data_IF_662028713517
#
_entry.id   IF_662028713517
#
_cell.length_a   1.000
_cell.length_b   1.000
_cell.length_c   1.000
_cell.angle_alpha   90.00
_cell.angle_beta   90.00
_cell.angle_gamma   90.00
#
_symmetry.space_group_name_H-M   'P 1'
#
loop_
_entity.id
_entity.type
_entity.pdbx_description
1 polymer ?
#
# COMPACT_ATOMS: atom_id res chain seq x y z
N UNK A 1 -12.04 2.19 6.12
CA UNK A 1 -12.82 2.01 6.90
C UNK A 1 -13.77 0.78 7.16
N UNK A 2 -13.20 -0.45 7.78
CA UNK A 2 -13.91 -1.57 7.69
C UNK A 2 -15.27 -2.08 8.06
N UNK A 3 -15.81 -1.15 8.78
CA UNK A 3 -17.69 -1.37 8.88
C UNK A 3 -17.60 -2.06 9.74
N UNK A 4 -16.91 -2.84 10.07
CA UNK A 4 -17.15 -4.26 11.20
C UNK A 4 -17.87 -3.39 12.62
N UNK A 5 -16.70 -2.29 13.04
CA UNK A 5 -16.97 -1.60 14.11
C UNK A 5 -17.11 -0.28 13.90
N UNK A 6 -18.43 0.31 14.05
CA UNK A 6 -18.91 1.27 14.12
C UNK A 6 -19.24 2.38 15.09
N UNK A 7 -18.93 3.98 15.26
CA UNK A 7 -20.14 4.44 16.61
C UNK A 7 -21.53 4.07 16.40
N UNK A 8 -22.05 4.09 17.70
CA UNK A 8 -23.57 4.09 17.80
C UNK A 8 -24.41 5.06 18.40
N UNK A 9 -23.37 6.19 19.20
CA UNK A 9 -23.77 7.38 19.56
C UNK A 9 -23.85 8.11 19.28
N UNK A 10 -24.53 9.61 19.54
CA UNK A 10 -24.73 10.36 18.60
C UNK A 10 -23.48 11.26 19.06
N UNK A 11 -22.75 11.12 20.34
CA UNK A 11 -21.76 11.85 20.73
C UNK A 11 -20.51 11.57 19.80
N UNK A 12 -19.75 9.73 19.71
CA UNK A 12 -18.92 9.25 18.92
C UNK A 12 -19.04 9.55 17.51
N UNK A 13 -20.42 9.42 16.96
CA UNK A 13 -20.74 10.03 15.62
C UNK A 13 -20.02 11.20 15.35
N UNK A 14 -20.78 12.18 16.00
CA UNK A 14 -20.05 13.32 15.96
C UNK A 14 -18.58 14.16 15.83
N UNK A 15 -17.92 12.70 17.31
CA UNK A 15 -16.58 13.34 17.60
C UNK A 15 -15.64 12.49 16.09
N UNK A 16 -16.72 11.65 15.69
CA UNK A 16 -15.93 10.65 14.25
C UNK A 16 -15.84 11.69 12.96
N UNK A 17 -16.65 12.38 12.44
CA UNK A 17 -17.13 13.40 11.55
C UNK A 17 -15.97 14.66 11.69
N UNK A 18 -15.57 15.05 12.90
CA UNK A 18 -14.33 15.72 12.98
C UNK A 18 -13.52 15.58 12.99
N UNK A 19 -12.89 13.87 13.34
CA UNK A 19 -11.32 13.19 13.41
C UNK A 19 -11.33 12.90 11.98
N UNK A 20 -12.39 12.45 11.13
CA UNK A 20 -12.24 12.48 9.77
C UNK A 20 -11.97 13.39 8.70
N UNK A 21 -12.53 14.74 8.91
CA UNK A 21 -12.26 16.10 8.32
C UNK A 21 -11.19 16.25 8.63
N UNK A 22 -10.35 16.30 9.37
CA UNK A 22 -8.55 16.78 9.60
C UNK A 22 -8.10 15.39 9.30
N UNK A 23 -8.18 14.14 10.01
CA UNK A 23 -7.12 13.02 9.98
C UNK A 23 -7.03 12.46 8.01
N UNK A 24 -8.34 12.50 7.35
CA UNK A 24 -8.20 12.64 5.94
C UNK A 24 -7.45 13.44 5.06
N UNK A 25 -7.36 14.18 5.08
CA UNK A 25 -6.40 15.62 4.61
C UNK A 25 -4.52 15.14 4.75
N UNK A 26 -4.86 15.48 6.32
CA UNK A 26 -2.85 14.96 7.34
C UNK A 26 -3.07 13.40 6.39
N UNK A 27 -3.60 12.85 6.42
CA UNK A 27 -2.94 11.21 5.68
C UNK A 27 -2.64 11.23 4.37
N UNK A 28 -3.47 11.84 3.37
CA UNK A 28 -2.92 11.99 1.89
C UNK A 28 -2.18 13.32 1.41
N UNK A 29 -1.90 13.98 2.74
CA UNK A 29 -0.72 15.18 2.16
C UNK A 29 0.87 13.59 3.19
N UNK A 30 0.47 13.30 4.33
CA UNK A 30 1.92 12.24 4.44
C UNK A 30 1.95 11.21 3.30
N UNK A 31 1.01 10.56 2.46
CA UNK A 31 0.61 9.68 2.04
C UNK A 31 1.54 10.30 0.39
N UNK A 32 1.14 11.47 0.11
CA UNK A 32 1.95 12.10 -0.89
C UNK A 32 3.16 12.29 -0.82
N UNK A 33 3.83 12.71 0.52
CA UNK A 33 5.05 13.20 1.20
C UNK A 33 6.16 11.76 0.84
N UNK A 34 5.20 10.69 1.55
CA UNK A 34 6.17 9.48 1.35
C UNK A 34 6.58 8.60 -0.02
N UNK A 35 5.70 8.87 -0.90
CA UNK A 35 5.15 8.56 -2.21
C UNK A 35 6.01 9.21 -2.77
N UNK A 36 6.55 10.40 -2.95
CA UNK A 36 7.53 11.37 -3.40
C UNK A 36 9.02 10.61 -3.00
N UNK A 37 9.26 10.86 -1.47
CA UNK A 37 10.04 9.95 -1.06
C UNK A 37 10.50 8.40 -1.35
N UNK A 38 9.57 7.77 -1.45
CA UNK A 38 9.40 6.35 -2.19
C UNK A 38 9.92 6.31 -3.72
N UNK A 39 9.41 7.36 -4.67
CA UNK A 39 9.75 7.29 -5.89
C UNK A 39 10.89 7.98 -6.17
N UNK A 40 11.86 8.98 -5.35
CA UNK A 40 12.81 9.21 -5.15
C UNK A 40 14.27 8.29 -5.16
N UNK A 41 13.48 7.20 -4.05
CA UNK A 41 14.54 6.05 -3.69
C UNK A 41 14.81 4.87 -5.05
N UNK A 42 13.17 4.32 -5.32
CA UNK A 42 13.30 3.63 -6.26
C UNK A 42 13.77 3.74 -7.77
N UNK A 43 13.93 5.13 -8.48
CA UNK A 43 14.83 5.87 -9.26
C UNK A 43 16.25 5.63 -9.39
N UNK A 44 16.66 6.21 -8.33
CA UNK A 44 17.93 5.95 -7.00
C UNK A 44 18.59 4.89 -7.35
N UNK A 45 17.43 3.70 -6.92
CA UNK A 45 18.13 2.40 -6.62
C UNK A 45 17.96 1.54 -8.39
N UNK A 46 17.21 1.76 -9.25
CA UNK A 46 17.26 2.04 -10.83
C UNK A 46 18.65 2.03 -11.26
N UNK A 47 18.94 3.27 -11.24
CA UNK A 47 20.05 4.23 -11.72
C UNK A 47 21.76 3.51 -10.99
N UNK A 48 20.99 3.41 -9.62
CA UNK A 48 22.40 2.49 -9.43
C UNK A 48 22.62 1.12 -9.94
N UNK A 49 21.67 0.27 -10.24
CA UNK A 49 21.73 -1.11 -10.68
C UNK A 49 21.87 -1.53 -11.84
N UNK A 50 21.12 -0.20 -13.04
CA UNK A 50 21.45 -0.47 -14.58
C UNK A 50 23.46 0.52 -14.86
N UNK A 51 23.60 1.71 -13.72
CA UNK A 51 24.89 1.54 -13.75
C UNK A 51 26.10 1.15 -13.15
N UNK A 52 26.18 0.47 -12.04
CA UNK A 52 27.13 -0.21 -11.25
C UNK A 52 26.54 -1.80 -11.94
N UNK A 53 25.87 -2.41 -11.98
CA UNK A 53 25.49 -4.18 -12.29
C UNK A 53 25.82 -3.89 -13.83
N UNK A 54 24.84 -3.75 -14.68
CA UNK A 54 24.31 -3.60 -15.54
C UNK A 54 25.59 -2.73 -16.72
N UNK A 55 26.51 -2.07 -16.01
CA UNK A 55 27.62 -0.82 -17.05
C UNK A 55 26.91 -0.30 -17.94
N UNK A 56 25.59 -0.08 -17.92
CA UNK A 56 25.00 0.92 -19.07
C UNK A 56 25.37 2.21 -19.15
N UNK A 57 26.03 2.92 -20.13
CA UNK A 57 26.18 4.59 -19.78
C UNK A 57 24.91 5.39 -19.95
N UNK A 58 23.56 4.84 -20.46
CA UNK A 58 22.71 5.81 -20.67
C UNK A 58 21.09 4.68 -20.10
N UNK A 59 20.50 5.24 -19.08
CA UNK A 59 19.19 4.71 -18.82
C UNK A 59 18.10 5.46 -19.60
N UNK A 60 18.03 4.14 -20.52
CA UNK A 60 16.61 4.47 -21.37
C UNK A 60 15.34 4.36 -20.70
N UNK A 61 14.03 4.55 -20.77
CA UNK A 61 12.93 4.45 -20.15
C UNK A 61 12.58 4.54 -18.73
N UNK A 62 13.09 4.98 -17.84
CA UNK A 62 13.55 5.46 -16.12
C UNK A 62 11.92 4.93 -15.50
N UNK A 63 10.72 6.02 -16.46
CA UNK A 63 9.70 5.32 -16.08
C UNK A 63 8.55 4.67 -16.05
N UNK A 64 9.09 4.11 -17.21
CA UNK A 64 8.35 2.66 -17.46
C UNK A 64 9.29 1.73 -16.42
N UNK A 65 10.62 1.43 -16.11
CA UNK A 65 10.94 0.52 -15.10
C UNK A 65 10.56 0.99 -14.04
N UNK A 66 10.39 2.28 -13.69
CA UNK A 66 10.26 2.61 -12.29
C UNK A 66 8.31 1.92 -12.03
N UNK A 67 7.55 2.06 -12.70
CA UNK A 67 6.32 1.59 -12.99
C UNK A 67 6.43 0.00 -12.89
N UNK A 68 7.26 -0.44 -13.31
CA UNK A 68 7.13 -1.94 -13.75
C UNK A 68 7.58 -2.23 -11.98
N UNK A 69 8.95 -1.53 -11.97
CA UNK A 69 9.21 -1.96 -10.28
C UNK A 69 8.20 -1.65 -8.73
N UNK A 70 7.40 -0.63 -8.81
CA UNK A 70 5.98 -0.36 -8.44
C UNK A 70 5.09 -1.42 -8.56
N UNK A 71 4.97 -2.31 -9.48
CA UNK A 71 4.01 -3.34 -9.69
C UNK A 71 4.51 -4.58 -9.09
N UNK A 72 5.93 -4.60 -9.30
CA UNK A 72 6.61 -5.99 -8.78
C UNK A 72 6.51 -5.90 -7.39
N UNK A 73 6.51 -4.80 -6.73
CA UNK A 73 6.91 -4.62 -4.98
C UNK A 73 5.36 -4.55 -4.33
N UNK A 74 4.18 -4.31 -5.28
CA UNK A 74 3.12 -4.78 -4.88
C UNK A 74 2.56 -5.63 -4.55
N UNK A 75 2.87 -6.66 -5.90
CA UNK A 75 2.56 -8.15 -6.17
C UNK A 75 3.14 -8.81 -4.94
N UNK A 76 4.70 -8.55 -4.53
CA UNK A 76 5.53 -9.21 -3.56
C UNK A 76 4.85 -9.24 -2.17
N UNK A 77 4.76 -7.56 -1.75
CA UNK A 77 4.16 -7.23 -0.58
C UNK A 77 2.80 -8.37 -0.65
N UNK A 78 1.90 -8.69 -1.41
CA UNK A 78 0.48 -8.92 -1.68
C UNK A 78 1.15 -10.41 -1.28
N UNK A 79 2.47 -11.10 -2.23
CA UNK A 79 2.07 -12.52 -1.29
C UNK A 79 2.77 -12.81 -0.76
N UNK A 80 3.99 -12.26 0.02
CA UNK A 80 4.41 -11.83 1.42
C UNK A 80 3.55 -12.23 2.81
N UNK A 81 2.26 -11.11 2.16
CA UNK A 81 1.68 -10.60 3.44
C UNK A 81 0.56 -11.66 3.52
N UNK A 82 0.08 -12.72 2.10
CA UNK A 82 -0.66 -13.58 2.73
C UNK A 82 -0.58 -14.99 2.60
N UNK A 83 0.76 -15.03 2.88
CA UNK A 83 1.74 -16.50 3.13
C UNK A 83 1.66 -16.25 4.05
N UNK A 84 1.97 -14.91 4.98
CA UNK A 84 2.09 -15.04 6.35
C UNK A 84 0.68 -15.32 7.54
N UNK A 85 -0.48 -14.83 6.58
CA UNK A 85 -1.79 -14.36 7.24
C UNK A 85 -2.53 -15.84 7.10
N UNK A 86 -2.10 -16.63 5.91
CA UNK A 86 -2.80 -18.14 5.85
C UNK A 86 -2.12 -18.52 6.84
N UNK A 87 -0.83 -18.75 7.50
CA UNK A 87 -0.09 -19.75 8.52
C UNK A 87 -0.92 -19.39 9.86
N UNK A 88 -1.75 -18.29 10.11
CA UNK A 88 -1.72 -17.19 11.50
C UNK A 88 -3.10 -17.08 11.57
N UNK A 89 -4.23 -16.72 10.18
CA UNK A 89 -5.55 -16.99 10.35
C UNK A 89 -6.31 -17.79 10.01
N UNK A 90 -5.82 -19.12 9.79
CA UNK A 90 -6.45 -20.40 9.34
C UNK A 90 -7.15 -19.72 8.38
N UNK A 91 -6.70 -19.08 7.49
CA UNK A 91 -7.78 -18.51 6.16
C UNK A 91 -7.33 -19.55 5.15
N UNK A 92 -7.84 -19.50 3.75
CA UNK A 92 -7.49 -20.15 3.24
C UNK A 92 -6.51 -19.10 2.05
N UNK A 93 -5.44 -19.52 1.35
CA UNK A 93 -3.81 -18.82 0.72
C UNK A 93 -4.87 -17.51 -0.14
N UNK A 94 -6.16 -17.68 -1.18
CA UNK A 94 -6.99 -17.05 -1.66
C UNK A 94 -7.36 -15.95 -0.81
N UNK A 95 -8.52 -16.25 0.65
CA UNK A 95 -9.03 -15.40 1.12
C UNK A 95 -8.03 -14.12 1.64
N UNK A 96 -6.58 -14.94 2.07
CA UNK A 96 -5.60 -14.20 2.42
C UNK A 96 -5.56 -12.61 1.38
N UNK A 97 -5.33 -13.75 0.06
CA UNK A 97 -4.61 -12.23 -1.01
C UNK A 97 -5.69 -11.38 -0.92
N UNK A 98 -7.23 -12.10 -1.16
CA UNK A 98 -8.50 -11.30 -1.51
C UNK A 98 -8.23 -10.04 -0.32
N UNK A 99 -8.36 -10.29 1.48
CA UNK A 99 -7.84 -9.77 2.51
C UNK A 99 -7.23 -8.21 2.21
N UNK A 100 -5.82 -9.01 1.86
CA UNK A 100 -4.69 -8.09 1.57
C UNK A 100 -4.91 -7.19 0.56
N UNK A 101 -5.95 -7.85 -0.79
CA UNK A 101 -5.68 -6.71 -2.11
C UNK A 101 -6.88 -5.26 -1.29
N UNK A 102 -8.27 -5.86 -0.64
CA UNK A 102 -9.15 -5.18 -0.38
C UNK A 102 -8.68 -4.08 0.79
N UNK A 103 -7.39 -4.45 1.08
CA UNK A 103 -6.90 -3.53 2.26
C UNK A 103 -6.36 -2.32 1.72
N UNK A 104 -5.22 -3.00 0.75
CA UNK A 104 -4.30 -2.21 0.07
C UNK A 104 -4.88 -0.99 -1.11
N UNK A 105 -6.33 -1.58 -1.44
CA UNK A 105 -6.98 -1.07 -2.69
C UNK A 105 -7.53 -0.02 -1.75
N UNK A 106 -7.56 0.46 -0.40
CA UNK A 106 -8.47 0.74 0.40
C UNK A 106 -10.01 0.58 0.39
N UNK A 107 -10.46 0.04 -0.17
CA UNK A 107 -12.17 -0.70 -0.34
C UNK A 107 -12.53 -1.10 0.94
N UNK A 108 -11.67 -1.88 1.42
CA UNK A 108 -12.35 -2.49 3.32
C UNK A 108 -13.50 -2.85 3.68
N UNK A 109 -14.07 -3.86 2.95
CA UNK A 109 -15.17 -4.75 3.23
C UNK A 109 -15.26 -5.00 4.14
N UNK A 110 -14.42 -5.59 5.16
CA UNK A 110 -14.27 -5.57 7.14
C UNK A 110 -15.31 -7.49 7.52
N UNK A 111 -15.11 -8.25 5.86
CA UNK A 111 -15.57 -9.59 6.01
C UNK A 111 -14.57 -10.11 6.54
N UNK A 112 -13.12 -10.04 6.25
CA UNK A 112 -11.83 -10.72 6.90
C UNK A 112 -10.43 -9.46 7.11
N UNK A 113 -10.67 -9.62 8.96
CA UNK A 113 -9.74 -9.06 9.18
C UNK A 113 -8.85 -9.03 10.09
#
# INVERSE_FOLDING_TARGET
GYGNLTPKTPGGQLFTIFYALVGIPLTLLTLKSMGNHYNHYIKKLIILIETRCLKRTEVKGLEGKVCLGDITVAILYLLIASFFSCTRENWTFLQSVYAWFITLTTVGFGDLI
#
